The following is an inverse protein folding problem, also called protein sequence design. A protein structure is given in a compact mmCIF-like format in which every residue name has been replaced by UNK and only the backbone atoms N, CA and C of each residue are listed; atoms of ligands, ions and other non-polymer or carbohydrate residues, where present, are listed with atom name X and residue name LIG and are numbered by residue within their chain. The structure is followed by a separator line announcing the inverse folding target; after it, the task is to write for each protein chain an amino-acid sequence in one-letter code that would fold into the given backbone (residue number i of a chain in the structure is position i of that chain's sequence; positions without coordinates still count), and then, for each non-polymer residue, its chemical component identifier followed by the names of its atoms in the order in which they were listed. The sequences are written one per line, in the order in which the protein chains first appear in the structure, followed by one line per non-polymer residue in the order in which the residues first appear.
data_IF_398949253740
#
_entry.id   IF_398949253740
#
_cell.length_a   1.000
_cell.length_b   1.000
_cell.length_c   1.000
_cell.angle_alpha   90.00
_cell.angle_beta   90.00
_cell.angle_gamma   90.00
#
_symmetry.space_group_name_H-M   'P 1'
#
loop_
_entity.id
_entity.type
_entity.pdbx_description
1 polymer ?
#
# COMPACT_ATOMS: atom_id res chain seq x y z
N UNK A 1 36.55 8.08 9.74
CA UNK A 1 35.49 7.09 9.23
C UNK A 1 34.17 6.70 9.64
N UNK A 2 34.16 7.64 10.63
CA UNK A 2 32.31 7.74 10.67
C UNK A 2 31.86 8.56 9.71
N UNK A 3 32.66 9.37 8.88
CA UNK A 3 31.78 10.22 7.87
C UNK A 3 31.86 8.99 6.23
N UNK A 4 32.67 7.71 6.54
CA UNK A 4 32.45 7.15 5.50
C UNK A 4 31.14 6.12 5.17
N UNK A 5 30.89 5.70 6.86
CA UNK A 5 29.92 4.76 7.10
C UNK A 5 28.50 5.79 6.75
N UNK A 6 28.57 6.98 6.99
CA UNK A 6 27.26 7.54 6.49
C UNK A 6 27.30 8.26 4.81
N UNK A 7 28.42 8.54 4.39
CA UNK A 7 28.67 8.54 2.93
C UNK A 7 28.50 6.98 1.94
N UNK A 8 28.65 5.98 2.64
CA UNK A 8 27.92 4.88 1.94
C UNK A 8 26.77 4.63 2.27
N UNK A 9 25.86 4.63 3.27
CA UNK A 9 24.39 4.38 3.36
C UNK A 9 23.81 5.91 2.60
N UNK A 10 24.17 7.40 2.44
CA UNK A 10 23.89 7.95 1.66
C UNK A 10 23.97 7.29 -0.10
N UNK A 11 25.05 6.87 -0.17
CA UNK A 11 25.48 6.22 -1.46
C UNK A 11 23.95 5.38 -2.24
N UNK A 12 23.77 4.30 -1.11
CA UNK A 12 23.01 3.14 -1.14
C UNK A 12 21.54 4.01 -1.15
N UNK A 13 21.44 4.69 -0.20
CA UNK A 13 20.00 5.46 -0.27
C UNK A 13 19.67 6.35 -2.26
N UNK A 14 20.98 6.76 -2.60
CA UNK A 14 20.53 7.71 -3.76
C UNK A 14 20.49 6.16 -4.78
N UNK A 15 21.18 5.51 -4.56
CA UNK A 15 21.29 4.30 -6.03
C UNK A 15 20.07 3.90 -5.72
N UNK A 16 19.00 3.17 -4.64
CA UNK A 16 17.97 3.07 -4.52
C UNK A 16 16.77 3.65 -5.40
N UNK A 17 16.75 5.41 -5.05
CA UNK A 17 16.12 6.34 -5.77
C UNK A 17 16.32 6.47 -6.97
N UNK A 18 17.79 6.26 -7.75
CA UNK A 18 18.08 6.15 -9.21
C UNK A 18 17.30 4.35 -9.48
N UNK A 19 17.42 3.91 -8.94
CA UNK A 19 16.78 2.17 -9.33
C UNK A 19 15.18 2.65 -9.92
N UNK A 20 14.83 2.79 -8.83
CA UNK A 20 13.02 3.26 -8.53
C UNK A 20 12.88 4.19 -9.77
N UNK A 21 13.44 5.72 -9.63
CA UNK A 21 12.99 6.37 -11.32
C UNK A 21 13.29 5.49 -12.18
N UNK A 22 14.32 4.69 -12.69
CA UNK A 22 14.75 4.01 -13.41
C UNK A 22 13.77 3.22 -14.27
N UNK A 23 13.15 2.42 -13.07
CA UNK A 23 12.04 1.32 -13.27
C UNK A 23 10.57 2.33 -13.68
N UNK A 24 10.48 3.23 -12.78
CA UNK A 24 9.36 3.78 -13.48
C UNK A 24 9.80 4.47 -14.88
N UNK A 25 10.36 4.94 -15.52
CA UNK A 25 10.88 5.58 -16.92
C UNK A 25 10.61 4.54 -17.74
N UNK A 26 10.64 3.25 -17.57
CA UNK A 26 10.69 1.92 -17.86
C UNK A 26 9.37 1.67 -18.24
N UNK A 27 8.29 1.48 -17.43
CA UNK A 27 7.10 1.49 -17.33
C UNK A 27 6.11 2.32 -18.60
N UNK A 28 5.78 1.67 -19.43
CA UNK A 28 5.13 1.82 -20.27
C UNK A 28 4.04 2.48 -19.86
N UNK A 29 3.30 2.76 -18.91
CA UNK A 29 1.69 2.99 -18.07
C UNK A 29 1.77 3.07 -16.79
N UNK A 30 2.26 4.30 -15.88
CA UNK A 30 2.00 3.97 -14.67
C UNK A 30 0.86 4.11 -13.80
N UNK A 31 0.01 4.41 -14.42
CA UNK A 31 -1.70 4.68 -14.27
C UNK A 31 -2.14 3.63 -14.46
N UNK A 32 -1.72 2.58 -15.87
CA UNK A 32 -2.36 1.14 -15.71
C UNK A 32 -1.50 0.05 -14.52
N UNK A 33 -0.39 0.54 -14.27
CA UNK A 33 0.23 -0.57 -13.11
C UNK A 33 -0.63 0.11 -11.76
N UNK A 34 -0.47 1.47 -11.58
CA UNK A 34 -1.27 1.47 -10.37
C UNK A 34 -2.46 1.29 -10.40
N UNK A 35 -3.20 1.28 -11.67
CA UNK A 35 -4.91 0.96 -11.36
C UNK A 35 -5.31 -0.40 -10.95
N UNK A 36 -4.06 -1.13 -11.84
CA UNK A 36 -3.98 -2.77 -11.44
C UNK A 36 -3.76 -3.08 -9.91
N UNK A 37 -3.08 -2.66 -9.42
CA UNK A 37 -2.64 -2.54 -7.65
C UNK A 37 -4.38 -2.40 -7.33
N UNK A 38 -4.83 -0.75 -7.34
CA UNK A 38 -6.20 -0.80 -6.82
C UNK A 38 -6.85 -1.98 -6.82
N UNK A 39 -6.78 -2.48 -7.99
CA UNK A 39 -7.97 -3.15 -8.12
C UNK A 39 -7.87 -4.72 -7.73
N UNK A 40 -6.65 -5.03 -7.51
CA UNK A 40 -6.14 -6.58 -7.15
C UNK A 40 -6.86 -6.04 -5.51
N UNK A 41 -6.09 -4.81 -5.07
CA UNK A 41 -6.41 -4.34 -3.39
C UNK A 41 -7.59 -4.18 -3.29
N UNK A 42 -8.90 -3.74 -4.18
CA UNK A 42 -10.48 -3.88 -4.36
C UNK A 42 -11.14 -5.29 -4.30
N UNK A 43 -10.53 -6.12 -5.11
CA UNK A 43 -11.00 -7.51 -5.54
C UNK A 43 -10.80 -8.17 -3.72
N UNK A 44 -9.65 -7.91 -2.86
CA UNK A 44 -9.23 -8.75 -2.13
C UNK A 44 -10.69 -8.57 -0.96
N UNK A 45 -10.67 -7.22 -0.76
CA UNK A 45 -11.92 -6.70 0.18
C UNK A 45 -13.16 -7.29 0.25
N UNK A 46 -13.33 -6.97 -1.22
CA UNK A 46 -14.81 -7.70 -2.15
C UNK A 46 -14.75 -9.06 -1.60
N UNK A 47 -14.15 -9.73 -1.96
CA UNK A 47 -13.75 -11.27 -1.79
C UNK A 47 -14.05 -11.64 0.05
N UNK A 48 -13.59 -10.70 0.32
CA UNK A 48 -13.69 -10.58 2.04
C UNK A 48 -15.39 -10.16 2.36
N UNK A 49 -15.68 -9.28 1.81
CA UNK A 49 -17.15 -9.22 2.02
C UNK A 49 -18.07 -9.82 1.26
N UNK A 50 -17.84 -10.70 0.47
CA UNK A 50 -18.56 -12.03 -0.21
C UNK A 50 -17.96 -13.18 1.10
N UNK A 51 -17.65 -13.51 1.60
CA UNK A 51 -16.90 -14.69 2.68
C UNK A 51 -17.98 -14.00 4.10
N UNK A 52 -18.11 -13.03 3.79
CA UNK A 52 -18.82 -12.53 5.14
C UNK A 52 -20.34 -12.37 4.71
N UNK A 53 -20.62 -12.54 3.98
CA UNK A 53 -22.36 -11.74 3.66
C UNK A 53 -22.19 -12.60 2.21
N UNK A 54 -22.66 -13.82 2.41
CA UNK A 54 -22.85 -15.00 0.61
C UNK A 54 -24.30 -14.35 0.95
N UNK A 55 -24.10 -14.22 -0.69
CA UNK A 55 -25.81 -14.17 -1.22
C UNK A 55 -25.82 -12.72 -1.30
N UNK A 56 -25.23 -12.09 -0.54
CA UNK A 56 -25.56 -10.10 -0.49
C UNK A 56 -25.51 -10.12 -2.04
N UNK A 57 -26.12 -8.67 -2.59
CA UNK A 57 -25.99 -8.10 -3.88
C UNK A 57 -25.00 -7.30 -4.16
N UNK A 58 -23.99 -7.35 -5.21
CA UNK A 58 -22.69 -6.73 -5.56
C UNK A 58 -22.96 -4.95 -4.69
N UNK A 59 -23.88 -4.75 -5.00
CA UNK A 59 -23.66 -3.24 -4.86
C UNK A 59 -23.73 -3.04 -3.10
N UNK A 60 -23.93 -3.91 -2.51
CA UNK A 60 -24.10 -3.74 -1.16
C UNK A 60 -22.48 -4.14 -0.44
N UNK A 61 -22.26 -5.52 -1.20
CA UNK A 61 -20.71 -6.14 -1.13
C UNK A 61 -19.85 -5.00 -1.63
N UNK A 62 -19.82 -4.24 -2.12
CA UNK A 62 -18.95 -2.88 -2.67
C UNK A 62 -19.05 -1.77 -1.32
N UNK A 63 -20.15 -1.72 -0.75
CA UNK A 63 -20.15 -0.72 0.04
C UNK A 63 -19.61 -1.76 1.54
N UNK A 64 -19.47 -2.73 1.94
CA UNK A 64 -19.12 -3.39 2.90
C UNK A 64 -17.18 -3.76 2.63
N UNK A 65 -17.17 -3.73 1.69
CA UNK A 65 -15.65 -4.11 1.01
C UNK A 65 -15.35 -2.49 1.54
N UNK A 66 -15.41 -1.58 0.91
CA UNK A 66 -15.16 -0.04 1.36
C UNK A 66 -14.92 -0.07 3.11
N UNK A 67 -16.16 -0.47 3.67
CA UNK A 67 -15.63 -0.49 5.38
C UNK A 67 -14.73 -1.26 5.72
N UNK A 68 -14.55 -2.21 5.63
CA UNK A 68 -13.45 -3.32 5.74
C UNK A 68 -12.31 -2.59 5.17
N UNK A 69 -11.85 -1.70 4.41
CA UNK A 69 -10.89 -1.64 3.57
C UNK A 69 -10.59 0.04 4.62
N UNK A 70 -11.59 0.65 5.21
CA UNK A 70 -11.71 1.74 6.23
C UNK A 70 -11.09 1.15 7.36
N UNK A 71 -11.55 0.07 7.76
CA UNK A 71 -11.15 -0.47 9.39
C UNK A 71 -9.54 -0.78 8.96
N UNK A 72 -9.37 -1.56 7.97
CA UNK A 72 -7.87 -1.60 8.04
C UNK A 72 -6.76 0.05 7.95
N UNK A 73 -7.28 0.64 6.98
CA UNK A 73 -6.56 1.90 7.17
C UNK A 73 -6.89 2.78 8.68
N UNK A 74 -7.56 2.64 9.24
CA UNK A 74 -7.82 2.76 10.69
C UNK A 74 -7.19 2.33 11.56
N UNK A 75 -6.65 0.98 11.59
CA UNK A 75 -5.87 0.05 12.33
C UNK A 75 -4.78 0.35 12.17
N UNK A 76 -4.01 0.61 11.02
CA UNK A 76 -2.65 1.11 10.07
C UNK A 76 -2.51 1.87 11.00
N UNK A 77 -3.21 3.23 10.91
CA UNK A 77 -2.93 4.03 11.42
C UNK A 77 -3.13 4.59 12.79
N UNK A 78 -3.93 3.81 13.35
CA UNK A 78 -3.73 3.37 15.26
C UNK A 78 -2.75 2.54 15.82
N UNK A 79 -2.17 1.65 14.75
CA UNK A 79 -0.56 1.11 14.84
C UNK A 79 0.64 2.46 15.05
N UNK A 80 0.44 3.25 14.22
CA UNK A 80 1.36 4.14 13.98
C UNK A 80 1.30 4.97 15.26
N UNK A 81 0.48 5.37 15.60
CA UNK A 81 -0.03 6.48 16.71
C UNK A 81 0.79 5.50 17.65
N UNK A 82 0.13 3.92 18.58
CA UNK A 82 0.76 3.53 19.45
C UNK A 82 2.23 3.22 19.45
N UNK A 83 3.05 3.28 18.12
CA UNK A 83 4.44 3.13 18.06
C UNK A 83 5.30 4.38 18.09
N UNK A 84 4.52 5.73 17.97
CA UNK A 84 5.07 6.66 17.87
C UNK A 84 4.74 7.14 19.26
N UNK A 85 4.23 7.15 19.96
CA UNK A 85 3.40 7.23 21.49
C UNK A 85 4.42 6.98 22.85
N UNK A 86 4.89 5.16 22.22
CA UNK A 86 6.09 5.05 22.90
C UNK A 86 7.42 5.03 22.66
N UNK A 87 7.73 5.79 21.61
CA UNK A 87 9.31 6.14 21.85
C UNK A 87 9.45 7.95 22.90
#
# INVERSE_FOLDING_TARGET
MIGEVVLLSTDRSLRAKIAAHERWAREPDRSAATAAARQANDDRYLKAARALHPGMPEDELKIRAANLRSADMTRLARARWAKAGTS
#
